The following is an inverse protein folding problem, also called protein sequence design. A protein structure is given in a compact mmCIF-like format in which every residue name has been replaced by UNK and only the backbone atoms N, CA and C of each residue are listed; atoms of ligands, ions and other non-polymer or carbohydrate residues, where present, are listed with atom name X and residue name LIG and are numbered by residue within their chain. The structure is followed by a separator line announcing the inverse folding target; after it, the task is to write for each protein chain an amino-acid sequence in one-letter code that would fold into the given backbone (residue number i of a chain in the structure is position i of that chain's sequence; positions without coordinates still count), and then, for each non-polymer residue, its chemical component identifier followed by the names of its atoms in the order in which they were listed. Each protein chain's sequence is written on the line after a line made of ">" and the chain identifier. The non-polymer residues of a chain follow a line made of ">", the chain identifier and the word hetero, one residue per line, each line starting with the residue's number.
data_IF_586903168777
#
_entry.id   IF_586903168777
#
_cell.length_a   1.000
_cell.length_b   1.000
_cell.length_c   1.000
_cell.angle_alpha   90.00
_cell.angle_beta   90.00
_cell.angle_gamma   90.00
#
_symmetry.space_group_name_H-M   'P 1'
#
loop_
_entity.id
_entity.type
_entity.pdbx_description
1 polymer ?
#
# COMPACT_ATOMS: atom_id res chain seq x y z
N UNK A 1 9.61 -12.13 -0.53
CA UNK A 1 10.79 -13.00 -0.09
C UNK A 1 10.71 -14.21 -0.63
N UNK A 2 10.07 -15.21 -1.17
CA UNK A 2 9.62 -16.59 -1.59
C UNK A 2 10.99 -15.84 -3.32
N UNK A 3 10.25 -14.78 -4.02
CA UNK A 3 11.40 -14.43 -4.98
C UNK A 3 12.63 -14.32 -4.76
N UNK A 4 13.25 -13.45 -3.78
CA UNK A 4 14.56 -13.09 -3.11
C UNK A 4 15.34 -14.43 -2.86
N UNK A 5 14.76 -15.14 -2.21
CA UNK A 5 15.61 -16.40 -2.53
C UNK A 5 15.42 -17.38 -3.37
N UNK A 6 14.39 -17.37 -4.11
CA UNK A 6 14.60 -18.43 -5.64
C UNK A 6 15.82 -17.57 -6.50
N UNK A 7 15.93 -16.49 -6.58
CA UNK A 7 16.72 -15.58 -7.13
C UNK A 7 18.31 -16.05 -6.68
N UNK A 8 18.35 -15.95 -5.03
CA UNK A 8 20.03 -15.91 -4.44
C UNK A 8 20.13 -17.24 -4.18
N UNK A 9 19.43 -18.51 -3.88
CA UNK A 9 19.47 -20.13 -3.84
C UNK A 9 20.22 -20.41 -5.23
N UNK A 10 19.27 -19.89 -6.57
CA UNK A 10 20.02 -20.12 -7.78
C UNK A 10 19.49 -22.05 -8.13
N UNK A 11 20.20 -22.75 -8.67
CA UNK A 11 20.19 -24.21 -9.17
C UNK A 11 20.57 -24.95 -8.32
N UNK A 12 21.29 -24.21 -6.63
CA UNK A 12 22.18 -25.18 -6.04
C UNK A 12 21.66 -25.33 -4.81
N UNK A 13 19.96 -24.86 -4.15
CA UNK A 13 19.19 -25.51 -2.81
C UNK A 13 18.57 -26.62 -3.11
N UNK A 14 17.85 -27.17 -1.85
CA UNK A 14 17.60 -28.31 -1.79
C UNK A 14 15.87 -28.49 -2.35
N UNK A 15 16.06 -29.88 -2.17
CA UNK A 15 14.57 -30.13 -3.41
C UNK A 15 13.05 -29.83 -2.54
N UNK A 16 12.82 -29.28 -1.54
CA UNK A 16 11.83 -29.14 -0.58
C UNK A 16 11.48 -27.54 -0.97
N UNK A 17 10.65 -27.07 -1.67
CA UNK A 17 10.36 -25.68 -1.32
C UNK A 17 9.36 -25.06 -0.27
N UNK A 18 9.84 -24.41 0.09
CA UNK A 18 9.22 -23.41 1.00
C UNK A 18 7.97 -22.86 0.83
N UNK A 19 6.89 -23.57 1.19
CA UNK A 19 5.65 -22.86 1.11
C UNK A 19 5.35 -21.44 1.74
N UNK A 20 4.28 -21.01 0.23
CA UNK A 20 4.07 -19.81 0.72
C UNK A 20 3.55 -19.22 2.50
N UNK A 21 2.68 -19.97 2.96
CA UNK A 21 2.32 -19.82 4.03
C UNK A 21 3.90 -19.69 5.17
N UNK A 22 4.83 -20.34 5.26
CA UNK A 22 6.37 -20.64 5.58
C UNK A 22 6.56 -19.35 5.53
N UNK A 23 6.55 -18.69 4.68
CA UNK A 23 7.35 -17.46 4.08
C UNK A 23 6.44 -16.28 4.70
N UNK A 24 4.66 -16.31 4.86
CA UNK A 24 4.04 -15.32 5.30
C UNK A 24 4.75 -15.63 7.29
N UNK A 25 4.71 -16.61 7.29
CA UNK A 25 5.12 -16.66 8.94
C UNK A 25 6.74 -15.62 9.10
N UNK A 26 7.56 -16.42 8.41
CA UNK A 26 9.14 -15.52 8.66
C UNK A 26 8.86 -13.96 8.50
N UNK A 27 8.24 -13.94 7.15
CA UNK A 27 7.94 -11.91 6.96
C UNK A 27 6.84 -11.57 8.68
N UNK A 28 5.82 -12.24 9.12
CA UNK A 28 5.46 -11.43 10.42
C UNK A 28 5.78 -11.97 11.36
N UNK A 29 6.78 -12.90 11.60
CA UNK A 29 7.49 -13.26 12.75
C UNK A 29 9.05 -11.95 13.17
N UNK A 30 9.67 -11.67 11.75
CA UNK A 30 10.40 -10.46 11.48
C UNK A 30 9.46 -9.37 11.63
N UNK A 31 8.49 -9.02 11.42
CA UNK A 31 7.55 -7.80 11.48
C UNK A 31 7.11 -7.94 13.24
N UNK A 32 6.92 -8.79 13.60
CA UNK A 32 6.73 -8.31 15.38
C UNK A 32 7.99 -8.43 16.12
N UNK A 33 8.84 -9.24 15.86
CA UNK A 33 10.16 -8.85 16.60
C UNK A 33 10.44 -7.23 16.56
N UNK A 34 10.55 -7.06 14.58
CA UNK A 34 10.96 -5.37 14.81
C UNK A 34 9.68 -4.45 15.77
N UNK A 35 8.44 -5.20 15.68
CA UNK A 35 7.63 -4.37 16.43
C UNK A 35 7.89 -4.32 17.83
N UNK A 36 8.55 -4.79 18.24
CA UNK A 36 8.77 -5.21 19.94
C UNK A 36 9.79 -3.95 20.21
N UNK A 37 10.50 -3.28 19.05
CA UNK A 37 11.15 -2.07 19.37
C UNK A 37 10.73 -0.56 20.51
N UNK A 38 10.97 -0.82 21.66
CA UNK A 38 10.31 0.12 22.77
C UNK A 38 10.51 1.96 21.95
N UNK A 39 11.24 2.22 21.28
CA UNK A 39 11.95 3.92 21.53
C UNK A 39 11.43 4.18 20.14
N UNK A 40 10.69 5.70 19.90
CA UNK A 40 10.25 6.52 19.31
C UNK A 40 11.19 7.22 17.75
N UNK A 41 11.90 7.29 18.58
CA UNK A 41 13.46 7.46 17.43
C UNK A 41 13.71 6.74 17.08
N UNK A 42 13.51 5.06 17.18
CA UNK A 42 13.41 3.85 16.07
C UNK A 42 12.16 4.37 14.63
N UNK A 43 11.60 4.68 15.49
CA UNK A 43 10.65 4.50 14.10
C UNK A 43 11.07 5.48 13.46
N UNK A 44 11.61 6.63 13.58
CA UNK A 44 11.72 7.87 12.91
C UNK A 44 12.70 7.17 11.82
N UNK A 45 13.75 6.56 12.11
CA UNK A 45 14.96 5.69 11.42
C UNK A 45 14.34 4.80 10.55
N UNK A 46 13.48 4.31 11.16
CA UNK A 46 12.81 2.78 10.05
C UNK A 46 12.15 3.38 9.15
N UNK A 47 11.40 4.73 9.13
CA UNK A 47 10.82 5.66 8.04
C UNK A 47 11.61 5.73 7.22
N UNK A 48 13.23 6.27 7.59
CA UNK A 48 13.74 6.57 6.97
C UNK A 48 14.22 5.72 5.86
N UNK A 49 14.97 4.48 6.60
CA UNK A 49 14.89 3.70 5.73
C UNK A 49 13.88 2.74 4.46
N UNK A 50 12.76 3.05 4.92
CA UNK A 50 11.83 2.61 4.13
C UNK A 50 11.32 3.51 3.37
N UNK A 51 11.22 5.26 3.30
CA UNK A 51 11.75 5.91 2.30
C UNK A 51 12.54 6.07 1.43
N UNK A 52 13.58 5.64 1.89
CA UNK A 52 14.91 5.66 0.75
C UNK A 52 14.96 4.20 0.40
N UNK A 53 14.15 3.14 0.81
CA UNK A 53 14.21 1.86 -0.02
C UNK A 53 13.09 1.78 -0.87
N UNK A 54 12.12 2.57 -0.70
CA UNK A 54 11.22 2.69 -1.30
C UNK A 54 11.74 3.47 -2.66
N UNK A 55 12.09 4.70 -2.78
CA UNK A 55 12.94 5.13 -3.82
C UNK A 55 13.43 4.67 -4.72
N UNK A 56 14.67 3.96 -3.83
CA UNK A 56 15.43 2.91 -4.67
C UNK A 56 14.68 1.45 -5.40
N UNK A 57 14.23 1.03 -4.69
CA UNK A 57 13.29 -0.35 -5.50
C UNK A 57 12.49 0.38 -6.79
N UNK A 58 11.97 1.85 -6.64
CA UNK A 58 11.22 2.35 -7.44
C UNK A 58 11.93 2.61 -8.45
N UNK A 59 13.29 2.74 -8.18
CA UNK A 59 14.11 3.38 -9.77
C UNK A 59 14.90 1.93 -10.07
N UNK A 60 15.26 1.42 -9.77
CA UNK A 60 15.48 0.23 -10.17
C UNK A 60 14.73 -0.65 -11.06
N UNK A 61 13.31 -0.55 -10.41
CA UNK A 61 12.19 -1.68 -11.19
C UNK A 61 12.26 -0.97 -12.16
N UNK A 62 11.85 0.44 -12.89
CA UNK A 62 11.57 1.18 -14.00
C UNK A 62 12.77 1.03 -14.58
N UNK A 63 14.30 1.29 -14.00
CA UNK A 63 14.98 1.40 -14.92
C UNK A 63 15.35 -0.14 -15.45
N UNK A 64 15.68 -1.11 -14.73
CA UNK A 64 15.75 -2.39 -15.53
C UNK A 64 14.88 -3.25 -16.22
N UNK A 65 13.44 -2.09 -16.12
CA UNK A 65 12.08 -2.96 -17.43
C UNK A 65 12.93 -2.23 -18.69
N UNK A 66 13.30 -0.50 -18.66
CA UNK A 66 13.47 -0.40 -19.45
C UNK A 66 14.81 -0.41 -20.35
N UNK A 67 15.78 -0.50 -19.60
CA UNK A 67 16.99 -1.15 -20.20
C UNK A 67 17.26 -2.72 -20.97
N UNK A 68 16.15 -3.57 -20.70
CA UNK A 68 16.98 -4.85 -21.35
C UNK A 68 15.26 -4.42 -22.65
N UNK A 69 16.08 -6.17 -23.40
CA UNK A 69 15.30 -6.05 -24.36
C UNK A 69 14.15 -6.48 -24.32
N UNK A 70 12.87 -6.02 -25.01
CA UNK A 70 11.65 -6.19 -25.23
C UNK A 70 10.82 -7.71 -25.34
N UNK A 71 10.38 -8.20 -24.45
CA UNK A 71 9.25 -8.82 -25.15
C UNK A 71 8.44 -8.98 -26.98
N UNK A 72 8.93 -9.99 -27.87
CA UNK A 72 8.90 -9.77 -29.05
C UNK A 72 7.33 -9.88 -29.27
N UNK A 73 6.56 -10.09 -28.37
CA UNK A 73 4.95 -10.06 -28.87
C UNK A 73 4.14 -8.69 -27.93
N UNK A 74 5.25 -7.61 -27.77
CA UNK A 74 4.08 -6.91 -27.15
C UNK A 74 3.50 -5.95 -28.17
N UNK A 75 2.12 -5.43 -27.65
CA UNK A 75 0.85 -5.10 -28.17
C UNK A 75 0.63 -4.04 -27.38
N UNK A 76 0.18 -2.60 -27.81
CA UNK A 76 -0.65 -1.46 -26.84
C UNK A 76 -1.75 -1.10 -27.58
N UNK A 77 -2.18 -1.71 -28.25
CA UNK A 77 -3.65 -1.79 -28.88
C UNK A 77 -4.73 -1.96 -27.39
N UNK A 78 -5.48 -1.23 -27.40
CA UNK A 78 -6.68 -0.88 -26.91
C UNK A 78 -7.22 -2.41 -26.53
N UNK A 79 -7.10 -3.11 -25.49
CA UNK A 79 -7.71 -4.75 -25.27
C UNK A 79 -9.39 -4.10 -25.64
N UNK A 80 -9.41 -5.33 -26.09
CA UNK A 80 -10.74 -5.31 -27.71
C UNK A 80 -11.66 -5.24 -26.36
N UNK A 81 -12.34 -5.00 -25.26
CA UNK A 81 -13.31 -5.62 -24.31
C UNK A 81 -14.56 -5.59 -25.47
N UNK A 82 -15.62 -6.41 -25.21
CA UNK A 82 -16.54 -7.02 -26.43
C UNK A 82 -17.55 -6.04 -25.86
N UNK A 83 -17.26 -4.93 -25.13
CA UNK A 83 -18.72 -4.18 -24.67
C UNK A 83 -18.35 -3.07 -24.13
N UNK A 84 -19.12 -1.97 -24.08
CA UNK A 84 -18.67 -0.81 -23.36
C UNK A 84 -18.62 -0.95 -21.84
N UNK A 85 -19.72 -1.22 -21.69
CA UNK A 85 -19.54 -1.35 -20.10
C UNK A 85 -18.48 -1.97 -19.36
N UNK A 86 -18.40 -3.03 -19.96
CA UNK A 86 -17.06 -4.23 -19.27
C UNK A 86 -15.35 -3.13 -19.27
N UNK A 87 -15.46 -2.00 -20.49
CA UNK A 87 -14.45 -1.49 -20.18
C UNK A 87 -14.43 -0.74 -19.32
N UNK A 88 -15.47 0.16 -19.53
CA UNK A 88 -15.92 1.39 -17.54
C UNK A 88 -15.64 1.00 -17.03
N UNK A 89 -16.36 -0.33 -16.17
CA UNK A 89 -16.21 -0.95 -15.01
C UNK A 89 -14.27 -1.13 -14.71
N UNK A 90 -13.96 -1.74 -15.61
CA UNK A 90 -12.50 -2.36 -15.32
C UNK A 90 -11.87 -0.94 -15.34
N UNK A 91 -11.99 -0.01 -16.09
CA UNK A 91 -11.46 1.42 -15.52
C UNK A 91 -11.93 2.43 -14.21
N UNK A 92 -12.82 1.68 -14.01
CA UNK A 92 -13.55 2.00 -12.76
C UNK A 92 -13.02 1.53 -11.29
N UNK A 93 -12.77 -0.04 -11.63
CA UNK A 93 -11.66 -0.84 -10.86
C UNK A 93 -10.07 -0.04 -10.76
N UNK A 94 -9.65 0.20 -12.13
CA UNK A 94 -8.35 0.70 -11.88
C UNK A 94 -8.18 1.96 -10.92
N UNK A 95 -9.06 2.78 -11.39
CA UNK A 95 -9.25 3.86 -10.84
C UNK A 95 -8.96 3.84 -8.98
N UNK A 96 -9.71 2.67 -8.52
CA UNK A 96 -10.10 1.86 -7.33
C UNK A 96 -8.52 1.68 -6.52
N UNK A 97 -7.96 0.90 -7.63
CA UNK A 97 -6.76 0.53 -6.84
C UNK A 97 -5.24 1.44 -7.14
N UNK A 98 -5.79 2.80 -7.84
CA UNK A 98 -5.21 4.27 -7.57
C UNK A 98 -5.53 5.01 -6.20
N UNK A 99 -6.54 4.88 -6.12
CA UNK A 99 -7.04 5.43 -4.61
C UNK A 99 -6.36 4.54 -4.04
N UNK A 100 -6.75 3.54 -3.46
CA UNK A 100 -6.20 2.57 -2.41
C UNK A 100 -4.63 2.88 -2.31
N UNK A 101 -3.86 2.92 -3.49
CA UNK A 101 -2.49 3.08 -3.28
C UNK A 101 -2.02 4.57 -2.48
N UNK A 102 -2.84 5.90 -2.81
CA UNK A 102 -2.92 6.50 -1.90
C UNK A 102 -3.39 7.03 -0.39
N UNK A 103 -3.32 6.10 0.42
CA UNK A 103 -3.97 5.72 1.20
C UNK A 103 -3.13 6.60 2.77
N UNK A 104 -2.25 7.74 2.38
CA UNK A 104 -1.40 7.91 3.71
C UNK A 104 -2.06 9.09 4.24
N UNK A 105 -2.91 9.59 4.31
CA UNK A 105 -3.89 10.03 5.06
C UNK A 105 -4.66 9.71 6.65
N UNK A 106 -4.59 8.15 6.39
CA UNK A 106 -4.99 7.35 7.91
C UNK A 106 -3.78 7.46 8.74
N UNK A 107 -2.45 7.87 8.66
CA UNK A 107 -1.54 8.81 9.59
C UNK A 107 -0.78 9.80 9.74
N UNK A 108 -1.43 10.85 8.63
CA UNK A 108 -1.14 12.15 9.15
C UNK A 108 -1.70 13.24 10.24
N UNK A 109 -2.36 12.25 11.24
CA UNK A 109 -2.73 12.88 12.34
C UNK A 109 -1.91 11.96 13.09
N UNK A 110 -0.93 11.00 12.93
CA UNK A 110 -0.36 9.95 13.84
C UNK A 110 1.07 11.27 13.78
N UNK A 111 1.51 11.48 12.74
CA UNK A 111 2.69 12.17 12.10
C UNK A 111 2.46 13.46 12.35
N UNK A 112 1.47 14.40 12.31
CA UNK A 112 1.10 15.35 13.16
C UNK A 112 1.44 15.48 14.48
N UNK A 113 1.17 14.33 15.09
CA UNK A 113 0.70 14.88 16.62
C UNK A 113 2.31 14.54 17.11
N UNK A 114 2.98 13.82 16.59
CA UNK A 114 4.82 14.06 16.55
C UNK A 114 5.66 15.22 16.38
N UNK A 115 4.89 16.17 15.81
CA UNK A 115 5.65 17.47 15.49
C UNK A 115 5.62 18.49 16.69
N UNK A 116 6.58 19.43 16.57
CA UNK A 116 6.64 20.37 17.57
C UNK A 116 5.41 20.85 17.68
N UNK A 117 4.20 21.58 18.58
CA UNK A 117 3.27 22.63 18.45
C UNK A 117 3.12 23.78 19.16
N UNK A 118 3.01 25.04 18.76
CA UNK A 118 3.38 25.87 19.72
C UNK A 118 2.40 27.01 19.26
N UNK A 119 1.24 27.27 20.13
CA UNK A 119 0.38 29.05 19.65
C UNK A 119 0.75 29.60 18.45
N UNK A 120 2.44 30.47 18.52
CA UNK A 120 3.20 30.80 17.90
C UNK A 120 3.01 30.33 16.27
N UNK A 121 3.50 28.74 16.41
CA UNK A 121 4.47 27.59 15.27
C UNK A 121 3.73 26.34 15.45
N UNK A 122 2.04 26.74 14.67
CA UNK A 122 0.94 25.57 14.54
C UNK A 122 2.11 24.90 13.78
N UNK A 123 1.62 23.65 13.97
CA UNK A 123 1.99 22.37 13.22
C UNK A 123 1.28 21.90 11.80
N UNK A 124 0.69 22.65 11.37
CA UNK A 124 0.21 22.64 10.32
C UNK A 124 0.81 23.02 8.82
N UNK A 125 1.72 23.90 9.68
CA UNK A 125 2.62 24.75 8.73
C UNK A 125 4.07 23.57 7.81
N UNK A 126 4.69 22.94 8.83
CA UNK A 126 5.70 22.05 8.69
C UNK A 126 4.99 20.47 7.89
N UNK A 127 3.73 20.43 8.75
CA UNK A 127 2.92 19.19 7.81
C UNK A 127 2.58 19.35 6.64
N UNK A 128 1.59 20.73 6.01
CA UNK A 128 1.58 21.18 5.23
C UNK A 128 2.91 21.10 3.88
N UNK A 129 4.10 21.73 4.25
CA UNK A 129 5.30 21.38 3.59
C UNK A 129 5.56 20.06 3.33
N UNK A 130 5.64 19.24 4.58
CA UNK A 130 6.35 17.61 4.57
C UNK A 130 5.27 17.15 3.71
N UNK A 131 4.22 17.08 3.56
CA UNK A 131 3.00 16.64 2.89
C UNK A 131 3.11 16.96 0.70
N UNK A 132 3.63 18.30 0.49
CA UNK A 132 3.78 18.40 -0.88
C UNK A 132 5.58 17.75 -1.14
N UNK A 133 6.45 17.85 -0.12
CA UNK A 133 7.77 16.93 -0.86
C UNK A 133 7.04 15.50 -0.82
N UNK A 134 6.55 15.11 0.32
CA UNK A 134 6.00 13.72 0.03
C UNK A 134 5.11 13.06 -1.44
N UNK A 135 4.35 13.90 -1.51
CA UNK A 135 3.56 13.72 -2.89
C UNK A 135 4.66 14.11 -4.08
N UNK A 136 5.25 14.83 -4.00
CA UNK A 136 6.36 14.92 -5.21
C UNK A 136 6.94 13.86 -5.38
N UNK A 137 8.29 13.43 -4.54
CA UNK A 137 8.46 11.77 -3.92
C UNK A 137 7.51 10.93 -4.63
N UNK A 138 6.06 10.91 -4.62
CA UNK A 138 5.68 10.07 -4.85
C UNK A 138 5.24 9.64 -6.31
N UNK A 139 4.93 11.29 -6.82
CA UNK A 139 4.65 11.14 -8.06
C UNK A 139 6.44 10.77 -8.68
N UNK A 140 7.38 11.44 -8.57
CA UNK A 140 8.69 11.07 -8.99
C UNK A 140 8.90 9.35 -9.31
N UNK A 141 8.39 8.56 -8.28
CA UNK A 141 8.37 7.13 -8.01
C UNK A 141 7.36 6.35 -9.07
N UNK A 142 6.21 7.00 -8.57
CA UNK A 142 4.96 5.92 -9.50
C UNK A 142 4.56 6.37 -10.80
N UNK A 143 4.86 7.52 -11.14
CA UNK A 143 4.76 8.07 -12.75
C UNK A 143 5.72 7.04 -13.87
N UNK A 144 7.36 7.48 -13.67
CA UNK A 144 8.37 6.31 -13.80
C UNK A 144 7.89 4.68 -14.31
N UNK A 145 7.65 4.31 -12.93
CA UNK A 145 6.94 3.26 -12.95
C UNK A 145 5.95 2.80 -13.56
N UNK A 146 4.93 3.20 -13.55
CA UNK A 146 3.79 3.45 -14.34
C UNK A 146 3.93 3.24 -16.15
N UNK A 147 5.09 4.23 -16.50
CA UNK A 147 5.19 4.61 -17.76
C UNK A 147 6.34 3.44 -18.35
N UNK A 148 6.87 3.61 -18.22
CA UNK A 148 8.28 2.15 -18.14
C UNK A 148 7.74 1.29 -17.98
N UNK A 149 7.08 0.82 -16.87
CA UNK A 149 6.33 -0.84 -17.01
C UNK A 149 5.23 -0.58 -18.01
N UNK A 150 4.72 0.40 -18.51
CA UNK A 150 4.23 0.16 -19.96
C UNK A 150 4.72 0.05 -20.90
N UNK A 151 5.65 0.25 -21.44
CA UNK A 151 6.54 0.67 -21.88
C UNK A 151 7.04 -0.58 -22.10
N UNK A 152 7.90 -1.23 -21.23
CA UNK A 152 8.04 -2.52 -21.04
C UNK A 152 7.60 -3.87 -21.96
N UNK A 153 6.43 -3.72 -20.87
CA UNK A 153 5.59 -4.58 -21.34
C UNK A 153 4.03 -4.57 -21.89
N UNK A 154 3.57 -3.97 -22.26
CA UNK A 154 2.24 -3.15 -22.37
C UNK A 154 1.24 -4.20 -22.17
N UNK A 155 0.38 -5.15 -22.97
CA UNK A 155 -0.96 -5.57 -22.81
C UNK A 155 -0.22 -7.22 -22.17
N UNK A 156 0.70 -7.53 -22.02
CA UNK A 156 1.58 -8.63 -21.40
C UNK A 156 2.06 -8.10 -19.30
N UNK A 157 1.40 -7.03 -19.43
CA UNK A 157 1.53 -6.81 -18.23
C UNK A 157 0.94 -8.18 -16.93
N UNK A 158 1.15 -9.06 -16.16
CA UNK A 158 0.74 -9.64 -15.42
C UNK A 158 -0.25 -9.18 -14.48
N UNK A 159 -1.31 -9.75 -13.65
CA UNK A 159 -1.88 -9.28 -12.78
C UNK A 159 -1.23 -9.11 -11.34
N UNK A 160 0.08 -9.43 -11.12
CA UNK A 160 0.93 -9.53 -9.99
C UNK A 160 1.59 -7.90 -9.66
N UNK A 161 1.63 -7.22 -11.30
CA UNK A 161 2.19 -5.82 -11.19
C UNK A 161 3.43 -6.02 -11.85
N UNK A 162 4.43 -5.27 -11.97
CA UNK A 162 5.65 -4.97 -12.63
C UNK A 162 6.82 -5.66 -11.98
N UNK A 163 6.89 -5.87 -10.61
CA UNK A 163 8.33 -6.37 -10.08
C UNK A 163 7.69 -8.36 -10.41
N UNK A 164 6.15 -8.81 -10.69
CA UNK A 164 5.96 -9.96 -11.13
C UNK A 164 6.31 -9.94 -12.40
N UNK A 165 6.15 -8.93 -13.32
CA UNK A 165 6.88 -9.21 -14.40
C UNK A 165 8.27 -9.22 -14.78
N UNK A 166 8.68 -8.23 -14.08
CA UNK A 166 10.13 -8.29 -13.57
C UNK A 166 10.78 -9.26 -13.80
N UNK A 167 10.71 -9.99 -13.09
CA UNK A 167 10.80 -11.26 -12.70
C UNK A 167 10.40 -12.78 -13.68
N UNK A 168 9.39 -12.22 -14.35
CA UNK A 168 8.88 -13.27 -15.28
C UNK A 168 9.64 -13.43 -16.50
N UNK A 169 9.73 -12.16 -17.02
CA UNK A 169 10.59 -12.02 -18.41
C UNK A 169 11.70 -11.66 -18.26
N UNK A 170 12.38 -11.01 -17.20
CA UNK A 170 13.94 -10.61 -17.00
C UNK A 170 14.47 -11.37 -16.25
N UNK A 171 14.49 -12.15 -15.31
CA UNK A 171 14.76 -13.31 -14.60
C UNK A 171 16.39 -14.13 -14.73
N UNK A 172 16.62 -14.19 -16.38
CA UNK A 172 17.72 -14.92 -17.32
C UNK A 172 19.05 -13.45 -17.49
N UNK A 173 17.81 -12.61 -17.78
CA UNK A 173 18.96 -11.54 -18.62
C UNK A 173 19.57 -10.56 -17.50
N UNK A 174 19.22 -10.19 -16.70
CA UNK A 174 19.37 -9.37 -15.27
C UNK A 174 20.89 -9.87 -14.68
N UNK A 175 21.62 -9.67 -14.17
CA UNK A 175 22.37 -10.30 -13.00
C UNK A 175 21.63 -10.44 -11.57
N UNK A 176 21.72 -12.18 -11.17
CA UNK A 176 21.01 -12.20 -10.47
C UNK A 176 21.42 -11.32 -8.81
N UNK A 177 22.54 -10.50 -8.51
CA UNK A 177 23.07 -9.78 -7.63
C UNK A 177 22.01 -8.45 -7.50
N UNK A 178 21.35 -7.92 -8.99
CA UNK A 178 21.24 -7.02 -9.14
C UNK A 178 19.45 -6.97 -8.96
N UNK A 179 18.89 -7.90 -9.34
CA UNK A 179 17.49 -8.94 -9.20
C UNK A 179 17.71 -8.94 -7.44
N UNK A 180 18.26 -9.66 -7.18
CA UNK A 180 18.07 -9.70 -5.55
C UNK A 180 18.30 -8.92 -4.81
N UNK A 181 18.66 -7.52 -4.91
CA UNK A 181 19.02 -6.76 -4.11
C UNK A 181 17.42 -6.13 -4.36
N UNK A 182 16.80 -5.47 -5.45
CA UNK A 182 15.44 -5.02 -6.02
C UNK A 182 14.32 -5.70 -5.02
N UNK A 183 14.48 -6.97 -5.30
CA UNK A 183 13.74 -8.06 -4.32
C UNK A 183 14.05 -7.39 -2.37
N UNK A 184 15.11 -7.68 -2.48
CA UNK A 184 15.39 -7.30 -0.86
C UNK A 184 14.90 -5.87 -0.44
N UNK A 185 15.07 -4.73 -1.17
CA UNK A 185 14.63 -3.60 -1.51
C UNK A 185 13.17 -3.49 -0.90
N UNK A 186 12.23 -4.03 -1.33
CA UNK A 186 10.96 -4.15 -1.66
C UNK A 186 10.87 -5.02 -0.31
N UNK A 187 11.69 -5.86 0.31
CA UNK A 187 11.40 -6.76 1.62
C UNK A 187 11.25 -5.92 3.00
N UNK A 188 12.63 -5.19 2.62
CA UNK A 188 13.02 -3.89 3.61
C UNK A 188 11.41 -2.96 3.66
N UNK A 189 10.89 -2.41 2.41
CA UNK A 189 10.01 -1.63 2.89
C UNK A 189 8.64 -2.01 3.13
N UNK A 190 8.66 -3.37 2.89
CA UNK A 190 7.25 -4.17 3.14
C UNK A 190 7.34 -3.86 4.88
N UNK A 191 8.82 -4.11 4.97
CA UNK A 191 8.69 -4.46 6.73
C UNK A 191 8.80 -2.94 7.40
N UNK A 192 9.49 -1.91 7.04
CA UNK A 192 8.86 -0.44 7.68
C UNK A 192 7.71 -0.14 7.59
N UNK A 193 7.00 -0.52 6.37
CA UNK A 193 5.23 -0.08 6.14
C UNK A 193 4.39 -0.48 6.94
N UNK A 194 4.72 -1.96 7.35
CA UNK A 194 3.99 -2.84 9.10
C UNK A 194 4.21 -2.01 10.27
N UNK A 195 5.29 -1.70 10.26
CA UNK A 195 5.56 -0.61 11.52
C UNK A 195 5.13 0.35 11.50
N UNK A 196 4.72 0.99 10.81
CA UNK A 196 4.20 2.26 10.69
C UNK A 196 2.55 2.17 10.11
N UNK A 197 2.10 1.72 10.03
CA UNK A 197 0.38 1.42 9.23
C UNK A 197 0.25 0.70 10.84
N UNK A 198 0.93 0.33 11.27
CA UNK A 198 0.78 -0.55 12.61
C UNK A 198 0.50 -0.05 13.93
N UNK A 199 1.33 1.18 13.89
CA UNK A 199 0.92 1.86 14.98
C UNK A 199 -0.33 2.76 15.51
N UNK A 200 -1.21 3.15 14.83
CA UNK A 200 -2.57 3.96 15.25
C UNK A 200 -3.12 2.33 15.55
N UNK A 201 -2.97 1.25 15.09
CA UNK A 201 -3.66 -0.06 16.14
C UNK A 201 -3.04 0.15 17.26
N UNK A 202 -1.97 -0.29 17.57
CA UNK A 202 -1.29 -0.09 18.65
C UNK A 202 -2.07 1.09 19.94
N UNK A 203 -1.72 1.98 19.35
CA UNK A 203 -2.44 3.36 19.94
C UNK A 203 -3.78 2.93 20.59
N UNK A 204 -4.31 2.50 19.46
CA UNK A 204 -5.71 2.17 19.86
C UNK A 204 -5.97 1.14 20.90
N UNK A 205 -5.69 0.24 20.61
CA UNK A 205 -5.60 -0.88 21.60
C UNK A 205 -5.19 -0.68 23.20
N UNK A 206 -4.00 0.48 23.58
CA UNK A 206 -3.25 0.92 24.46
C UNK A 206 -4.22 1.87 24.98
N UNK A 207 -4.94 2.72 24.26
CA UNK A 207 -5.63 3.56 24.83
C UNK A 207 -7.62 2.94 25.49
N UNK A 208 -7.40 1.96 24.66
CA UNK A 208 -8.50 1.06 25.62
C UNK A 208 -8.43 0.23 26.40
N UNK A 209 -7.42 -0.12 26.49
CA UNK A 209 -6.67 -0.78 27.67
C UNK A 209 -6.83 0.42 28.91
N UNK A 210 -6.34 1.36 28.66
CA UNK A 210 -5.83 2.53 29.69
C UNK A 210 -6.81 2.89 29.76
N UNK A 211 -8.02 3.38 29.58
CA UNK A 211 -9.26 3.52 29.34
C UNK A 211 -10.27 3.09 30.28
N UNK A 212 -10.03 1.97 30.38
CA UNK A 212 -10.81 0.32 30.98
C UNK A 212 -10.05 0.26 32.52
N UNK A 213 -9.06 0.49 32.18
CA UNK A 213 -8.47 -0.09 33.54
C UNK A 213 -7.72 1.13 34.38
N UNK A 214 -7.10 2.44 34.00
CA UNK A 214 -6.63 3.43 34.12
C UNK A 214 -5.58 3.32 35.30
N UNK A 215 -4.83 2.28 34.56
CA UNK A 215 -3.30 2.23 34.74
C UNK A 215 -2.47 2.00 33.09
N UNK A 216 -1.28 2.72 33.51
CA UNK A 216 -0.51 2.50 32.12
C UNK A 216 -0.06 1.33 31.80
N UNK A 217 -0.12 1.46 30.41
CA UNK A 217 0.11 -0.49 29.85
C UNK A 217 1.51 -0.65 30.27
N UNK A 218 1.53 -1.61 30.73
CA UNK A 218 3.27 -2.38 30.89
C UNK A 218 3.40 -2.78 29.94
N UNK A 219 4.53 -2.95 29.92
CA UNK A 219 5.78 -3.29 28.39
C UNK A 219 5.19 -4.86 28.31
N UNK A 220 4.81 -5.66 29.23
CA UNK A 220 4.29 -6.96 28.88
C UNK A 220 3.08 -6.81 28.34
N UNK A 221 2.14 -5.98 28.31
CA UNK A 221 0.64 -5.98 27.86
C UNK A 221 0.84 -5.25 26.28
N UNK A 222 1.80 -4.22 26.60
CA UNK A 222 1.80 -3.89 25.24
C UNK A 222 2.73 -4.88 24.07
N UNK A 223 3.62 -6.07 24.96
CA UNK A 223 4.62 -7.34 24.00
C UNK A 223 3.03 -8.05 23.70
N UNK A 224 2.37 -7.60 24.26
CA UNK A 224 0.65 -8.90 23.99
C UNK A 224 0.00 -8.62 23.27
N UNK A 225 -0.21 -7.12 23.08
CA UNK A 225 -0.76 -6.62 21.98
C UNK A 225 -0.11 -6.78 20.91
N UNK A 226 0.62 -6.58 20.53
CA UNK A 226 1.98 -6.47 19.55
C UNK A 226 1.87 -8.18 18.67
N UNK A 227 2.01 -8.70 19.42
CA UNK A 227 1.84 -10.20 19.14
C UNK A 227 0.49 -10.29 18.66
N UNK A 228 -0.20 -10.46 19.19
CA UNK A 228 -1.71 -10.74 18.74
C UNK A 228 -1.91 -9.95 17.69
N UNK A 229 -2.00 -8.78 17.19
CA UNK A 229 -2.03 -8.25 15.95
C UNK A 229 -1.15 -8.77 14.64
N UNK A 230 0.09 -9.45 15.27
CA UNK A 230 0.68 -10.14 14.37
C UNK A 230 0.30 -11.33 13.98
N UNK A 231 -0.38 -12.05 14.78
CA UNK A 231 -0.94 -13.15 14.48
C UNK A 231 -2.13 -13.01 14.04
N UNK A 232 -3.12 -12.01 14.34
CA UNK A 232 -4.65 -11.68 13.07
C UNK A 232 -4.05 -11.48 11.95
N UNK A 233 -2.56 -10.56 11.83
CA UNK A 233 -2.18 -10.07 10.58
C UNK A 233 -1.86 -11.40 9.48
N UNK A 234 -1.34 -12.15 10.25
CA UNK A 234 -0.98 -13.60 9.82
C UNK A 234 -2.07 -14.40 9.07
N UNK A 235 -2.96 -14.30 10.23
CA UNK A 235 -4.19 -15.54 9.90
C UNK A 235 -5.02 -14.99 8.78
N UNK A 236 -5.22 -13.33 8.85
CA UNK A 236 -5.56 -12.86 7.74
C UNK A 236 -4.52 -12.83 6.27
N UNK A 237 -3.94 -13.14 6.15
CA UNK A 237 -2.78 -13.52 4.87
C UNK A 237 -3.05 -14.73 4.85
N UNK A 238 -2.97 -15.60 5.30
CA UNK A 238 -3.31 -16.94 5.06
C UNK A 238 -4.60 -16.61 4.09
N UNK A 239 -5.88 -16.62 4.89
CA UNK A 239 -6.84 -16.87 4.97
C UNK A 239 -7.41 -15.96 3.28
N UNK A 240 -6.48 -15.13 3.30
CA UNK A 240 -7.21 -14.02 1.67
C UNK A 240 -6.12 -13.92 1.22
N UNK A 241 -5.46 -14.60 0.50
CA UNK A 241 -3.99 -14.75 -0.34
C UNK A 241 -4.67 -13.83 -2.03
N UNK A 242 -5.65 -13.41 -2.16
CA UNK A 242 -6.35 -12.49 -2.99
C UNK A 242 -6.82 -11.19 -2.23
N UNK A 243 -6.20 -10.78 -1.01
CA UNK A 243 -6.18 -9.62 -1.06
C UNK A 243 -5.85 -8.10 -2.05
N UNK A 244 -5.22 -8.40 -2.97
CA UNK A 244 -4.58 -8.16 -3.95
C UNK A 244 -5.74 -7.41 -5.11
N UNK A 245 -6.47 -8.68 -5.51
CA UNK A 245 -7.26 -8.61 -5.94
C UNK A 245 -8.76 -7.62 -5.31
N UNK A 246 -8.71 -7.15 -4.64
CA UNK A 246 -9.68 -6.43 -3.43
C UNK A 246 -9.39 -5.08 -3.23
N UNK A 247 -7.89 -5.04 -4.27
CA UNK A 247 -7.33 -3.41 -3.41
C UNK A 247 -8.54 -2.62 -4.32
N UNK A 248 -9.22 -2.70 -5.34
CA UNK A 248 -10.13 -1.75 -6.33
C UNK A 248 -11.48 -1.27 -5.46
N UNK A 249 -12.11 -2.54 -4.77
CA UNK A 249 -13.25 -2.84 -4.20
C UNK A 249 -12.86 -1.58 -2.45
N UNK A 250 -11.77 -2.53 -1.89
CA UNK A 250 -11.08 -1.70 -0.91
C UNK A 250 -10.76 -0.07 -0.83
N UNK A 251 -10.20 0.47 -2.09
CA UNK A 251 -9.75 1.51 -2.71
C UNK A 251 -11.09 2.17 -2.51
N UNK A 252 -12.12 1.88 -3.16
CA UNK A 252 -13.68 2.24 -3.27
C UNK A 252 -14.62 2.60 -1.67
N UNK A 253 -14.54 1.29 -1.30
CA UNK A 253 -14.64 1.60 0.24
C UNK A 253 -14.47 2.71 1.07
N UNK A 254 -12.88 3.13 0.90
CA UNK A 254 -12.41 4.20 1.77
C UNK A 254 -12.52 5.65 1.65
N UNK A 255 -12.56 5.40 0.52
CA UNK A 255 -12.50 7.22 -0.19
C UNK A 255 -13.34 7.91 0.24
N UNK A 256 -14.52 7.34 1.15
CA UNK A 256 -15.46 8.98 2.02
C UNK A 256 -14.95 8.75 3.02
N UNK A 257 -14.24 8.14 4.08
CA UNK A 257 -13.51 8.84 4.55
C UNK A 257 -12.15 9.49 4.48
N UNK A 258 -11.53 9.46 3.23
CA UNK A 258 -10.42 10.16 2.68
C UNK A 258 -10.80 11.43 2.05
N UNK A 259 -11.95 11.56 1.30
CA UNK A 259 -12.25 13.18 0.20
C UNK A 259 -13.74 13.15 1.32
N UNK A 260 -14.78 12.67 1.15
CA UNK A 260 -16.08 12.93 1.99
C UNK A 260 -16.07 13.67 3.41
N UNK A 261 -15.44 12.79 4.18
CA UNK A 261 -15.86 13.29 5.89
C UNK A 261 -14.66 14.58 6.19
N UNK A 262 -13.78 14.88 5.71
CA UNK A 262 -12.91 15.73 5.94
C UNK A 262 -13.57 17.47 5.78
N UNK A 263 -14.54 17.04 3.82
CA UNK A 263 -15.00 17.84 3.75
C UNK A 263 -16.76 18.64 4.69
N UNK A 264 -17.22 17.24 4.98
CA UNK A 264 -18.27 17.48 5.63
C UNK A 264 -18.00 18.25 7.36
N UNK A 265 -16.75 17.72 8.14
CA UNK A 265 -16.52 18.01 8.73
C UNK A 265 -15.90 19.38 9.07
N UNK A 266 -15.25 19.61 7.83
CA UNK A 266 -15.02 21.41 8.13
C UNK A 266 -16.16 22.22 8.00
N UNK A 267 -17.02 22.24 7.09
CA UNK A 267 -18.07 23.00 6.97
C UNK A 267 -19.27 22.45 8.23
N UNK A 268 -18.78 21.58 9.24
CA UNK A 268 -19.76 21.38 10.58
C UNK A 268 -19.12 21.92 11.41
N UNK A 269 -17.39 22.15 11.38
CA UNK A 269 -16.60 22.66 12.38
C UNK A 269 -16.26 24.74 12.18
N UNK A 270 -16.39 24.94 10.69
CA UNK A 270 -15.65 25.99 10.63
C UNK A 270 -17.14 26.81 9.94
N UNK A 271 -18.13 26.21 9.86
CA UNK A 271 -19.45 27.49 9.71
C UNK A 271 -19.37 28.24 8.70
N UNK A 272 -19.06 28.19 7.47
CA UNK A 272 -18.69 29.16 6.60
C UNK A 272 -19.88 30.12 6.07
N UNK A 273 -19.75 31.08 5.60
CA UNK A 273 -21.66 31.78 5.18
C UNK A 273 -21.29 31.08 3.90
N UNK A 274 -23.09 30.89 3.99
CA UNK A 274 -23.51 30.16 3.43
C UNK A 274 -23.91 30.55 1.86
N UNK A 275 -23.53 29.75 0.77
CA UNK A 275 -23.15 30.30 -0.23
C UNK A 275 -21.96 31.01 -1.02
N UNK A 276 -21.01 31.25 0.30
CA UNK A 276 -19.44 31.36 -0.22
C UNK A 276 -18.96 30.19 -0.62
N UNK A 277 -17.72 30.71 -1.87
CA UNK A 277 -17.41 29.95 -2.59
C UNK A 277 -16.37 28.13 -2.19
N UNK A 278 -16.06 28.73 -0.57
CA UNK A 278 -15.15 27.76 -0.10
C UNK A 278 -16.90 26.60 0.77
N UNK A 279 -18.00 27.30 0.66
CA UNK A 279 -18.58 26.29 1.19
C UNK A 279 -18.87 24.99 0.02
N UNK A 280 -19.53 25.85 -0.96
CA UNK A 280 -19.84 25.33 -2.75
C UNK A 280 -19.11 24.39 -2.70
N UNK A 281 -17.34 24.89 -2.82
CA UNK A 281 -16.19 23.87 -3.30
C UNK A 281 -16.16 22.62 -1.77
N UNK A 282 -16.51 22.53 -0.75
CA UNK A 282 -16.11 21.80 0.50
C UNK A 282 -17.71 20.79 0.13
N UNK A 283 -19.27 21.28 -0.18
CA UNK A 283 -19.85 20.44 -0.91
C UNK A 283 -19.94 19.86 -1.76
N UNK A 284 -19.25 20.16 -2.66
CA UNK A 284 -18.58 20.25 -4.58
C UNK A 284 -17.77 18.74 -3.87
N UNK A 285 -16.92 18.81 -3.38
CA UNK A 285 -15.86 18.25 -3.41
C UNK A 285 -16.65 16.43 -2.33
N UNK A 286 -17.31 16.63 -1.21
CA UNK A 286 -17.70 15.69 -0.73
C UNK A 286 -18.94 14.92 -1.11
N UNK A 287 -19.87 15.50 -2.62
CA UNK A 287 -20.50 14.54 -3.18
C UNK A 287 -19.64 14.09 -3.98
N UNK A 288 -18.71 14.64 -4.30
CA UNK A 288 -17.98 14.10 -5.71
C UNK A 288 -17.16 12.58 -4.98
N UNK A 289 -16.69 13.28 -4.02
CA UNK A 289 -15.93 12.43 -2.64
C UNK A 289 -17.12 10.87 -2.80
N UNK A 290 -18.00 10.89 -2.57
CA UNK A 290 -19.32 10.07 -2.59
C UNK A 290 -19.64 9.48 -3.62
N UNK A 291 -19.52 9.87 -4.80
CA UNK A 291 -20.22 9.38 -5.94
C UNK A 291 -18.50 8.66 -6.14
N UNK A 292 -17.53 9.44 -6.22
CA UNK A 292 -16.27 8.12 -6.45
C UNK A 292 -16.22 7.06 -5.99
N UNK A 293 -16.33 7.17 -4.54
CA UNK A 293 -16.59 5.89 -3.68
C UNK A 293 -17.76 4.93 -3.85
N UNK A 294 -19.17 5.14 -4.55
CA UNK A 294 -20.16 4.14 -5.20
C UNK A 294 -19.32 3.46 -6.55
N UNK A 295 -19.03 4.30 -7.07
CA UNK A 295 -18.35 4.08 -8.81
C UNK A 295 -17.56 3.24 -8.59
N UNK A 296 -16.27 3.24 -7.92
CA UNK A 296 -15.01 2.46 -7.50
C UNK A 296 -15.60 1.12 -6.92
N UNK A 297 -16.20 0.90 -6.18
CA UNK A 297 -16.89 0.09 -5.37
C UNK A 297 -17.88 -0.90 -5.99
N UNK A 298 -18.08 -0.60 -7.11
CA UNK A 298 -18.70 -1.09 -8.26
C UNK A 298 -18.15 -1.74 -8.98
N UNK A 299 -17.05 -0.99 -9.27
CA UNK A 299 -16.27 -1.15 -10.71
C UNK A 299 -15.42 -2.41 -9.70
N UNK A 300 -15.06 -2.67 -8.81
CA UNK A 300 -14.56 -3.43 -7.63
C UNK A 300 -15.09 -4.61 -7.41
N UNK A 301 -16.48 -4.48 -7.34
CA UNK A 301 -17.44 -5.86 -7.45
C UNK A 301 -17.80 -6.51 -8.79
N UNK A 302 -17.65 -5.54 -9.77
CA UNK A 302 -17.93 -6.08 -11.02
C UNK A 302 -16.58 -7.27 -11.65
N UNK A 303 -15.43 -6.58 -11.24
CA UNK A 303 -14.09 -7.19 -11.28
C UNK A 303 -14.05 -8.05 -10.89
N UNK A 304 -14.11 -8.40 -9.47
CA UNK A 304 -14.52 -9.21 -8.41
C UNK A 304 -15.23 -10.55 -9.54
N UNK A 305 -16.53 -10.11 -9.65
CA UNK A 305 -17.67 -11.13 -10.67
C UNK A 305 -16.80 -11.64 -11.28
N UNK A 306 -16.58 -11.50 -12.50
CA UNK A 306 -16.40 -11.82 -13.77
C UNK A 306 -14.98 -11.36 -13.89
N UNK A 307 -13.99 -11.84 -12.99
CA UNK A 307 -12.32 -12.62 -13.04
C UNK A 307 -12.80 -14.13 -12.29
N UNK A 308 -13.95 -13.91 -11.57
CA UNK A 308 -14.13 -15.10 -10.82
C UNK A 308 -13.42 -15.42 -9.79
N UNK A 309 -13.59 -15.05 -8.00
CA UNK A 309 -13.18 -15.21 -7.47
C UNK A 309 -12.55 -16.95 -7.00
N UNK A 310 -11.96 -17.38 -7.58
CA UNK A 310 -11.29 -18.79 -6.89
C UNK A 310 -11.09 -18.63 -5.64
N UNK A 311 -11.93 -18.43 -4.50
CA UNK A 311 -12.34 -18.59 -3.02
C UNK A 311 -11.29 -19.76 -2.80
N UNK A 312 -9.74 -19.77 -2.37
CA UNK A 312 -9.06 -20.35 -2.41
C UNK A 312 -8.80 -20.52 -0.72
N UNK A 313 -9.75 -20.13 -0.28
CA UNK A 313 -9.38 -19.82 1.04
C UNK A 313 -8.39 -21.19 1.89
N UNK A 314 -7.56 -21.09 2.49
CA UNK A 314 -6.06 -21.70 3.01
C UNK A 314 -5.37 -22.45 1.67
N UNK A 315 -5.56 -21.60 0.31
CA UNK A 315 -4.94 -22.62 -0.76
C UNK A 315 -4.10 -21.53 -1.62
N UNK A 316 -2.92 -21.49 -0.65
CA UNK A 316 -1.72 -20.59 -1.05
C UNK A 316 -1.13 -20.70 -2.74
N UNK A 317 -0.96 -20.09 -3.63
CA UNK A 317 -0.25 -20.25 -4.78
C UNK A 317 1.33 -20.37 -4.85
#
# INVERSE_FOLDING_TARGET
>A
MKLFFQIVCGPLCSPSPISTVEWYLVFTSLAVVLSQLPNLNSIAGLSLIGGATAIMYCTMSWVLSVSEPRPLTISYDLMKSTSFGTSLFSTLNALGIVAFAFRGHNLALEIQATMPSTFKHPAHVPMWRGAKVAYLLIAMCLFPVAIGGYWAYGNMMPPGGMLTALYAFHSHDIPRSLLASTFLLVVLNCLSSFQIYSMPVFDSFEAYYTGRTNRPCSAWVRSGFRVFYGFISLFISVALPFLSSLAGLLGGLTLPVTFAYPCFMWLRVKKPERFSFSWYLNWGLGLLGTAFSLAFSLGGVWSIVNNGMKLKFFKTN
#
